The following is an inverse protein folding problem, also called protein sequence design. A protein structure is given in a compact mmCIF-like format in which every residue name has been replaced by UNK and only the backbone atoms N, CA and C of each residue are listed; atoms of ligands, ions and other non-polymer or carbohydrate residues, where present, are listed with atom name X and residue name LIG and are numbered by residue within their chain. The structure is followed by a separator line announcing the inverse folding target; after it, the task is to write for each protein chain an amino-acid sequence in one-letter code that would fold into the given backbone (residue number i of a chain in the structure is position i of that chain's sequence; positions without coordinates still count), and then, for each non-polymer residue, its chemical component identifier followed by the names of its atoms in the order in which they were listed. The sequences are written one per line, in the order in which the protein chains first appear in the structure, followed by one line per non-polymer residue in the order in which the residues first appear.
data_IF_318225184145
#
_entry.id   IF_318225184145
#
_cell.length_a   1.000
_cell.length_b   1.000
_cell.length_c   1.000
_cell.angle_alpha   90.00
_cell.angle_beta   90.00
_cell.angle_gamma   90.00
#
_symmetry.space_group_name_H-M   'P 1'
#
loop_
_entity.id
_entity.type
_entity.pdbx_description
1 polymer ?
#
# COMPACT_ATOMS: atom_id res chain seq x y z
N UNK A 1 -7.37 8.98 -16.11
CA UNK A 1 -8.37 9.72 -15.43
C UNK A 1 -7.83 9.82 -13.72
N UNK A 2 -7.78 10.84 -12.94
CA UNK A 2 -6.92 10.59 -12.14
C UNK A 2 -7.98 9.66 -11.06
N UNK A 3 -7.16 8.28 -10.08
CA UNK A 3 -7.29 7.37 -9.31
C UNK A 3 -7.76 7.93 -7.78
N UNK A 4 -8.66 7.56 -7.32
CA UNK A 4 -8.89 7.80 -5.82
C UNK A 4 -8.00 7.49 -4.74
N UNK A 5 -8.13 7.66 -3.29
CA UNK A 5 -7.55 7.35 -2.33
C UNK A 5 -7.62 6.18 -2.25
N UNK A 6 -8.93 5.94 -1.74
CA UNK A 6 -9.48 4.48 -1.85
C UNK A 6 -8.79 3.46 -2.72
N UNK A 7 -9.48 3.57 -4.84
CA UNK A 7 -8.16 2.72 -5.12
C UNK A 7 -7.25 2.28 -5.14
N UNK A 8 -6.38 3.59 -4.35
CA UNK A 8 -4.90 3.67 -4.16
C UNK A 8 -4.75 2.64 -2.64
N UNK A 9 -5.82 3.05 -1.68
CA UNK A 9 -5.17 1.86 -0.72
C UNK A 9 -5.64 0.31 -0.99
N UNK A 10 -6.67 0.35 -1.62
CA UNK A 10 -7.42 -0.83 -2.24
C UNK A 10 -5.56 -2.06 -2.77
N UNK A 11 -5.50 -1.54 -4.06
CA UNK A 11 -4.50 -1.82 -4.80
C UNK A 11 -2.96 -2.05 -3.80
N UNK A 12 -2.73 -1.08 -3.45
CA UNK A 12 -1.59 -1.22 -2.38
C UNK A 12 -1.23 -1.94 -1.35
N UNK A 13 -3.21 -2.47 -1.25
CA UNK A 13 -2.99 -3.82 0.35
C UNK A 13 -2.81 -5.13 0.07
N UNK A 14 -2.77 -5.39 -1.44
CA UNK A 14 -2.42 -6.43 -1.85
C UNK A 14 -0.34 -6.95 -1.80
N UNK A 15 -0.03 -5.73 -1.58
CA UNK A 15 1.34 -5.82 -1.38
C UNK A 15 1.96 -6.64 0.02
N UNK A 16 0.75 -6.66 0.63
CA UNK A 16 0.75 -7.22 2.31
C UNK A 16 0.42 -8.80 2.36
N UNK A 17 -0.70 -9.33 0.90
CA UNK A 17 -0.85 -10.78 0.39
C UNK A 17 0.64 -11.73 0.97
N UNK A 18 0.59 -12.57 1.62
CA UNK A 18 1.32 -13.52 1.74
C UNK A 18 1.68 -14.99 0.36
N UNK A 19 1.37 -13.91 -0.86
CA UNK A 19 0.79 -14.42 -2.50
C UNK A 19 2.14 -13.78 -2.64
N UNK A 20 2.77 -14.47 -4.04
CA UNK A 20 3.73 -14.37 -4.89
C UNK A 20 2.73 -12.68 -5.86
N UNK A 21 3.09 -11.95 -5.89
CA UNK A 21 2.20 -11.03 -6.72
C UNK A 21 2.97 -10.97 -8.12
N UNK A 22 1.98 -11.42 -9.22
CA UNK A 22 2.46 -11.28 -11.04
C UNK A 22 2.79 -10.27 -11.26
N UNK A 23 3.76 -10.18 -12.34
CA UNK A 23 4.19 -8.77 -12.51
C UNK A 23 3.06 -7.85 -13.61
N UNK A 24 1.79 -8.55 -13.61
CA UNK A 24 1.04 -7.92 -13.91
C UNK A 24 0.11 -7.45 -13.63
N UNK A 25 -0.10 -7.75 -12.03
CA UNK A 25 -0.47 -7.17 -10.68
C UNK A 25 0.30 -5.99 -10.31
N UNK A 26 1.77 -6.39 -10.94
CA UNK A 26 2.77 -5.46 -10.20
C UNK A 26 2.78 -4.28 -11.12
N UNK A 27 2.24 -4.29 -12.55
CA UNK A 27 2.16 -3.41 -13.22
C UNK A 27 0.80 -2.22 -12.82
N UNK A 28 -0.36 -3.54 -12.55
CA UNK A 28 -1.83 -2.70 -12.22
C UNK A 28 -1.89 -1.66 -11.75
N UNK A 29 -0.78 -2.06 -9.99
CA UNK A 29 -0.71 -1.12 -8.80
C UNK A 29 0.26 -0.08 -9.05
N UNK A 30 0.85 -0.71 -10.01
CA UNK A 30 2.06 0.89 -10.52
C UNK A 30 1.37 1.62 -11.34
N UNK A 31 0.34 1.52 -12.30
CA UNK A 31 -0.86 2.50 -12.72
C UNK A 31 -1.70 2.92 -11.69
N UNK A 32 -2.21 2.34 -10.88
CA UNK A 32 -2.75 2.94 -9.76
C UNK A 32 -2.19 3.82 -9.23
N UNK A 33 -0.74 3.68 -8.34
CA UNK A 33 0.10 4.76 -7.84
C UNK A 33 0.42 5.93 -8.78
N UNK A 34 0.11 5.66 -9.85
CA UNK A 34 1.20 6.93 -10.82
C UNK A 34 -0.40 7.82 -11.20
N UNK A 35 -1.24 7.32 -11.46
CA UNK A 35 -2.83 7.63 -11.87
C UNK A 35 -3.43 8.61 -10.97
N UNK A 36 -2.95 8.13 -9.43
CA UNK A 36 -3.36 9.12 -8.38
C UNK A 36 -2.92 10.66 -8.14
N UNK A 37 -1.75 10.60 -9.00
CA UNK A 37 -1.10 12.30 -8.82
C UNK A 37 -0.62 12.49 -7.78
N UNK A 38 -0.28 11.59 -6.80
CA UNK A 38 0.60 12.27 -5.70
C UNK A 38 2.22 11.95 -5.80
N UNK A 39 2.60 12.53 -4.87
CA UNK A 39 4.31 12.36 -5.07
C UNK A 39 4.75 11.47 -4.01
N UNK A 40 6.28 11.32 -4.66
CA UNK A 40 6.66 10.30 -3.93
C UNK A 40 6.84 9.94 -2.42
N UNK A 41 7.15 11.11 -1.94
CA UNK A 41 7.01 11.01 -0.82
C UNK A 41 5.68 11.09 -0.09
N UNK A 42 4.86 11.32 -0.38
CA UNK A 42 3.19 10.82 -0.13
C UNK A 42 2.97 9.52 -0.43
N UNK A 43 3.26 9.41 -1.38
CA UNK A 43 3.19 7.69 -1.54
C UNK A 43 4.00 7.06 -0.50
N UNK A 44 5.22 7.26 -0.66
CA UNK A 44 5.74 6.88 0.37
C UNK A 44 4.98 6.71 2.28
N UNK A 45 4.66 8.14 2.31
CA UNK A 45 3.59 8.32 3.50
C UNK A 45 2.18 7.32 3.89
N UNK A 46 1.57 7.33 2.64
CA UNK A 46 0.50 6.03 2.63
C UNK A 46 0.93 5.08 2.84
N UNK A 47 1.75 4.24 1.97
CA UNK A 47 2.80 2.93 2.36
C UNK A 47 2.38 2.63 3.99
N UNK A 48 3.16 3.45 4.41
CA UNK A 48 4.22 3.64 5.61
C UNK A 48 3.67 3.76 6.88
N UNK A 49 2.42 5.10 7.18
CA UNK A 49 1.57 4.96 7.52
C UNK A 49 0.19 4.91 7.40
N UNK A 50 -0.20 4.94 6.40
CA UNK A 50 -1.59 4.65 5.86
C UNK A 50 -2.24 3.46 6.36
N UNK A 51 -1.16 2.31 5.75
CA UNK A 51 -1.16 1.46 5.37
C UNK A 51 -0.35 -0.23 6.27
N UNK A 52 0.74 0.05 6.12
CA UNK A 52 1.43 -0.80 6.92
C UNK A 52 1.13 -1.05 8.44
N UNK A 53 0.77 0.10 9.37
CA UNK A 53 0.33 -0.76 10.63
C UNK A 53 -0.69 -1.46 10.70
N UNK A 54 -1.63 -1.51 9.62
CA UNK A 54 -2.73 -3.11 10.38
C UNK A 54 -2.73 -3.64 9.16
N UNK A 55 -2.31 -3.55 7.80
CA UNK A 55 -2.08 -4.86 7.36
C UNK A 55 -0.52 -5.47 7.53
N UNK A 56 0.11 -5.09 8.26
CA UNK A 56 1.71 -5.78 8.38
C UNK A 56 0.98 -6.81 9.87
N UNK A 57 0.44 -6.13 10.42
CA UNK A 57 -0.43 -7.14 12.22
C UNK A 57 -1.46 -8.27 11.59
N UNK A 58 -2.47 -7.39 11.02
CA UNK A 58 -3.81 -8.68 10.33
C UNK A 58 -3.28 -9.56 9.30
N UNK A 59 -2.38 -8.88 8.75
CA UNK A 59 -2.00 -10.27 7.45
C UNK A 59 -2.01 -11.30 7.99
N UNK A 60 -1.10 -11.74 9.47
CA UNK A 60 -0.96 -13.27 9.99
C UNK A 60 -2.55 -13.47 10.44
N UNK A 61 -3.31 -13.24 10.86
CA UNK A 61 -5.20 -13.85 11.19
C UNK A 61 -5.78 -13.65 10.00
N UNK A 62 -6.15 -13.04 8.88
CA UNK A 62 -6.87 -12.92 7.84
C UNK A 62 -6.64 -14.24 6.92
N UNK A 63 -5.64 -14.52 6.89
CA UNK A 63 -5.01 -15.97 5.78
C UNK A 63 -5.91 -16.90 5.54
N UNK A 64 -7.16 -17.04 6.26
CA UNK A 64 -7.90 -18.03 6.25
C UNK A 64 -9.06 -18.07 4.96
N UNK A 65 -9.26 -16.98 4.24
CA UNK A 65 -9.79 -17.27 3.01
C UNK A 65 -9.19 -16.53 1.94
N UNK A 66 -8.70 -17.12 0.65
CA UNK A 66 -8.02 -17.10 -0.25
C UNK A 66 -8.08 -16.63 -1.35
N UNK A 67 -8.25 -14.67 -1.34
CA UNK A 67 -8.85 -13.97 -2.65
C UNK A 67 -8.03 -12.54 -2.40
N UNK A 68 -8.24 -12.18 -1.00
CA UNK A 68 -7.17 -10.78 -0.92
C UNK A 68 -7.88 -10.15 0.38
N UNK A 69 -7.26 -8.90 0.48
CA UNK A 69 -8.22 -8.30 1.95
C UNK A 69 -9.67 -7.71 1.08
N UNK A 70 -10.30 -7.94 1.94
CA UNK A 70 -11.54 -6.52 1.80
C UNK A 70 -11.52 -5.29 1.88
N UNK A 71 -11.77 -4.50 0.61
CA UNK A 71 -11.67 -3.41 0.23
C UNK A 71 -12.46 -2.83 0.74
N UNK A 72 -13.83 -2.58 1.44
CA UNK A 72 -14.88 -1.49 2.68
C UNK A 72 -13.60 -1.85 3.71
N UNK A 73 -12.95 -2.98 4.06
CA UNK A 73 -12.47 -2.83 5.87
C UNK A 73 -11.33 -2.17 5.54
N UNK A 74 -10.03 -2.53 4.06
CA UNK A 74 -8.75 -2.26 4.15
C UNK A 74 -9.17 -0.06 4.11
N UNK A 75 -10.23 0.79 3.50
CA UNK A 75 -10.61 1.56 3.32
C UNK A 75 -11.16 2.02 4.71
N UNK A 76 -11.55 1.57 5.33
CA UNK A 76 -12.05 1.89 6.67
C UNK A 76 -11.14 1.91 7.33
N UNK A 77 -10.16 1.01 7.64
CA UNK A 77 -8.73 1.15 8.64
C UNK A 77 -8.05 2.17 7.75
N UNK A 78 -8.05 2.17 6.64
CA UNK A 78 -6.75 3.54 6.17
C UNK A 78 -7.90 4.88 6.36
N UNK A 79 -8.33 5.16 6.17
CA UNK A 79 -9.56 6.37 6.77
C UNK A 79 -9.38 6.44 8.11
N UNK A 80 -9.27 5.86 9.30
CA UNK A 80 -8.93 5.82 10.79
C UNK A 80 -7.36 6.41 10.64
N UNK A 81 -6.83 6.18 9.87
CA UNK A 81 -5.52 6.10 10.06
C UNK A 81 -4.88 7.68 9.53
N UNK A 82 -5.47 7.83 7.94
CA UNK A 82 -5.31 8.76 7.65
C UNK A 82 -5.27 10.71 8.49
N UNK A 83 -6.13 10.35 9.59
CA UNK A 83 -7.02 11.06 10.53
C UNK A 83 -5.79 11.54 11.24
N UNK A 84 -4.66 10.38 11.64
CA UNK A 84 -3.99 10.73 12.55
C UNK A 84 -2.81 11.16 12.05
N UNK A 85 -1.97 12.00 12.62
CA UNK A 85 -1.11 12.89 12.83
C UNK A 85 0.21 11.51 12.33
N UNK A 86 1.48 12.27 11.32
CA UNK A 86 1.86 11.77 10.50
C UNK A 86 3.43 10.93 11.53
N UNK A 87 3.78 12.05 12.27
CA UNK A 87 5.01 11.74 13.88
C UNK A 87 4.09 11.33 14.51
N UNK A 88 2.89 10.88 14.98
CA UNK A 88 2.42 9.89 16.19
C UNK A 88 2.65 8.56 15.27
N UNK A 89 2.51 8.69 14.52
CA UNK A 89 2.22 6.83 13.68
C UNK A 89 3.58 6.19 13.16
N UNK A 90 4.67 7.64 12.60
CA UNK A 90 5.78 6.94 13.06
C UNK A 90 6.46 6.42 14.23
N UNK A 91 6.27 6.89 15.13
CA UNK A 91 6.61 6.46 16.79
C UNK A 91 6.31 5.21 16.64
N UNK A 92 5.02 4.86 16.93
CA UNK A 92 4.09 3.51 17.07
C UNK A 92 4.60 1.98 16.19
N UNK A 93 6.02 2.83 14.85
CA UNK A 93 6.14 2.00 13.91
C UNK A 93 8.30 1.46 13.46
N UNK A 94 8.32 1.06 15.23
CA UNK A 94 9.86 0.41 15.05
C UNK A 94 9.90 -0.64 14.22
N UNK A 95 9.27 -0.85 13.25
CA UNK A 95 10.51 -1.91 12.27
C UNK A 95 9.84 -2.98 11.49
N UNK A 96 8.98 -3.46 12.61
CA UNK A 96 8.07 -5.11 12.03
C UNK A 96 7.03 -5.23 10.70
N UNK A 97 6.15 -3.93 10.70
CA UNK A 97 5.23 -4.12 10.12
C UNK A 97 5.28 -4.19 8.57
N UNK A 98 6.28 -3.73 8.02
CA UNK A 98 6.89 -3.13 6.37
C UNK A 98 7.92 -3.99 5.57
N UNK A 99 8.02 -5.32 6.67
CA UNK A 99 9.12 -5.90 6.30
C UNK A 99 9.04 -7.27 4.80
N UNK A 100 7.65 -7.59 5.17
CA UNK A 100 7.05 -8.47 3.86
C UNK A 100 6.98 -8.29 2.64
N UNK A 101 6.55 -6.66 2.54
CA UNK A 101 5.85 -5.55 1.84
C UNK A 101 6.56 -4.72 0.97
N UNK A 102 8.14 -4.08 1.75
CA UNK A 102 8.93 -3.70 1.32
C UNK A 102 9.06 -3.87 -0.11
N UNK A 103 9.67 -5.21 -0.40
CA UNK A 103 10.31 -5.51 -1.34
C UNK A 103 9.38 -5.12 -3.08
N UNK A 104 8.28 -5.70 -2.81
CA UNK A 104 7.50 -5.34 -3.92
C UNK A 104 6.88 -3.98 -3.67
N UNK A 105 6.75 -3.28 -3.14
CA UNK A 105 6.73 -1.44 -2.70
C UNK A 105 7.48 -0.96 -3.63
N UNK A 106 9.10 -1.52 -3.23
CA UNK A 106 10.13 -0.76 -4.33
C UNK A 106 9.97 -1.14 -5.68
N UNK A 107 9.77 -2.45 -6.19
CA UNK A 107 8.95 -3.02 -7.55
C UNK A 107 7.70 -1.79 -8.22
N UNK A 108 6.92 -1.87 -7.55
CA UNK A 108 5.57 -0.75 -7.96
C UNK A 108 6.52 0.71 -7.73
N UNK A 109 7.28 1.24 -7.38
CA UNK A 109 7.88 2.63 -7.36
C UNK A 109 8.35 2.24 -8.58
N UNK A 110 10.00 1.95 -8.73
CA UNK A 110 10.62 1.40 -9.68
C UNK A 110 9.50 1.47 -11.16
N UNK A 111 8.56 1.01 -11.39
CA UNK A 111 7.49 0.64 -12.62
C UNK A 111 7.01 1.92 -13.05
N UNK A 112 6.26 2.50 -11.55
CA UNK A 112 5.49 3.45 -11.61
C UNK A 112 6.11 5.03 -12.12
N UNK A 113 7.57 5.24 -11.89
CA UNK A 113 8.42 6.08 -12.32
C UNK A 113 9.38 6.14 -13.34
N UNK A 114 9.67 4.71 -13.65
CA UNK A 114 10.67 4.58 -14.85
C UNK A 114 10.32 4.92 -16.16
N UNK A 115 8.76 5.53 -16.08
CA UNK A 115 8.55 5.97 -17.35
C UNK A 115 8.77 7.64 -17.99
N UNK A 116 9.43 8.20 -16.91
CA UNK A 116 9.63 10.00 -17.12
C UNK A 116 10.82 10.07 -17.67
N UNK A 117 11.44 9.15 -18.54
CA UNK A 117 12.28 9.39 -19.32
C UNK A 117 12.69 9.01 -20.83
N UNK A 118 11.32 9.67 -21.34
CA UNK A 118 10.76 9.82 -22.50
C UNK A 118 10.29 11.22 -23.42
#
# INVERSE_FOLDING_TARGET
MQRSREELWVAMSDLWLDTELSEDRLDEIATVVRDSGLSREELEAVFETELAPFLGLNGLTVAGVWDGFDPDWVCQQARRHSRRSLFARFLAKLGVTTYGARPAWNKVMALAFSREAH
#
